data_IF_198375476151
#
_entry.id   IF_198375476151
#
_cell.length_a   1.000
_cell.length_b   1.000
_cell.length_c   1.000
_cell.angle_alpha   90.00
_cell.angle_beta   90.00
_cell.angle_gamma   90.00
#
_symmetry.space_group_name_H-M   'P 1'
#
loop_
_entity.id
_entity.type
_entity.pdbx_description
1 polymer ?
#
# COMPACT_ATOMS: atom_id res chain seq x y z
N UNK A 1 -27.44 -7.91 68.70
CA UNK A 1 -26.64 -6.42 68.18
C UNK A 1 -26.75 -7.17 66.54
N UNK A 2 -27.88 -7.26 65.44
CA UNK A 2 -28.19 -7.32 64.28
C UNK A 2 -26.99 -6.41 63.46
N UNK A 3 -25.64 -7.09 63.03
CA UNK A 3 -25.51 -6.47 61.63
C UNK A 3 -25.73 -6.27 60.43
N UNK A 4 -26.29 -5.14 59.79
CA UNK A 4 -26.76 -5.23 58.53
C UNK A 4 -25.92 -4.64 57.68
N UNK A 5 -24.28 -5.89 57.11
CA UNK A 5 -23.85 -5.72 56.39
C UNK A 5 -24.25 -5.63 54.70
N UNK A 6 -24.26 -4.35 54.41
CA UNK A 6 -24.85 -3.99 52.86
C UNK A 6 -23.57 -4.07 52.02
N UNK A 7 -24.04 -5.50 51.54
CA UNK A 7 -23.16 -5.98 50.12
C UNK A 7 -23.66 -4.93 49.08
N UNK A 8 -22.93 -4.02 48.22
CA UNK A 8 -22.96 -3.70 47.40
C UNK A 8 -22.28 -4.38 45.87
N UNK A 9 -23.40 -5.10 46.38
CA UNK A 9 -23.00 -5.87 44.53
C UNK A 9 -23.18 -4.87 43.53
N UNK A 10 -22.42 -4.74 43.05
CA UNK A 10 -22.18 -3.99 41.80
C UNK A 10 -22.62 -5.06 40.48
N UNK A 11 -23.44 -4.82 39.72
CA UNK A 11 -24.16 -5.90 38.52
C UNK A 11 -22.89 -6.07 37.79
N UNK A 12 -22.42 -7.46 38.20
CA UNK A 12 -21.51 -7.85 37.10
C UNK A 12 -20.89 -7.61 35.58
N UNK A 13 -22.53 -7.51 35.30
CA UNK A 13 -22.87 -7.04 33.47
C UNK A 13 -22.64 -5.57 33.70
N UNK A 14 -22.04 -4.71 34.52
CA UNK A 14 -22.06 -2.89 34.10
C UNK A 14 -20.53 -3.00 34.83
N UNK A 15 -19.58 -4.24 34.78
CA UNK A 15 -18.89 -4.22 34.80
C UNK A 15 -18.07 -4.42 33.74
N UNK A 16 -18.29 -5.45 32.83
CA UNK A 16 -18.31 -5.86 31.66
C UNK A 16 -18.34 -5.33 30.53
N UNK A 17 -19.72 -4.58 30.71
CA UNK A 17 -19.77 -3.33 29.72
C UNK A 17 -19.24 -2.35 29.52
N UNK A 18 -18.81 -1.88 30.95
CA UNK A 18 -17.44 -0.68 30.82
C UNK A 18 -15.84 -1.10 30.67
N UNK A 19 -16.16 -2.07 30.78
CA UNK A 19 -14.60 -2.83 30.18
C UNK A 19 -14.43 -3.26 28.74
N UNK A 20 -15.64 -3.77 28.40
CA UNK A 20 -15.58 -3.74 26.65
C UNK A 20 -15.73 -2.44 26.17
N UNK A 21 -16.51 -1.15 26.54
CA UNK A 21 -16.26 0.41 26.40
C UNK A 21 -15.16 0.28 26.25
N UNK A 22 -14.03 0.23 27.41
CA UNK A 22 -12.89 1.40 27.44
C UNK A 22 -12.03 0.42 26.16
N UNK A 23 -12.22 -0.46 26.64
CA UNK A 23 -11.21 -1.77 25.29
C UNK A 23 -11.48 -1.05 24.10
N UNK A 24 -12.54 -0.99 23.40
CA UNK A 24 -13.10 -0.40 22.24
C UNK A 24 -12.30 1.19 21.67
N UNK A 25 -12.12 1.80 22.91
CA UNK A 25 -11.88 3.48 22.51
C UNK A 25 -10.38 3.29 22.74
N UNK A 26 -9.82 2.52 23.61
CA UNK A 26 -8.23 2.25 22.84
C UNK A 26 -8.19 1.83 22.39
N UNK A 27 -8.70 0.65 21.41
CA UNK A 27 -7.91 0.02 20.24
C UNK A 27 -8.53 1.36 19.34
N UNK A 28 -9.67 1.68 19.42
CA UNK A 28 -10.12 2.96 18.16
C UNK A 28 -8.95 3.63 18.31
N UNK A 29 -8.40 4.40 19.11
CA UNK A 29 -7.38 5.36 19.56
C UNK A 29 -6.45 4.89 19.10
N UNK A 30 -5.59 3.42 19.12
CA UNK A 30 -4.38 3.16 18.71
C UNK A 30 -4.39 2.78 17.48
N UNK A 31 -5.37 2.20 16.71
CA UNK A 31 -5.58 2.28 14.83
C UNK A 31 -5.43 3.63 14.23
N UNK A 32 -6.48 4.45 14.92
CA UNK A 32 -5.84 5.75 14.62
C UNK A 32 -4.91 6.52 14.60
N UNK A 33 -4.06 6.24 15.75
CA UNK A 33 -2.66 7.03 15.55
C UNK A 33 -1.75 6.10 14.66
N UNK A 34 -1.56 4.60 14.23
CA UNK A 34 -1.52 3.85 13.32
C UNK A 34 -1.86 4.39 11.93
N UNK A 35 -2.74 4.58 11.63
CA UNK A 35 -4.06 5.05 10.64
C UNK A 35 -2.83 6.30 9.79
N UNK A 36 -2.96 7.36 11.05
CA UNK A 36 -2.82 8.74 10.85
C UNK A 36 -0.95 8.34 10.28
N UNK A 37 -0.02 7.65 10.71
CA UNK A 37 1.40 7.70 10.51
C UNK A 37 1.14 6.87 9.02
N UNK A 38 0.71 5.50 9.11
CA UNK A 38 0.80 5.13 7.78
C UNK A 38 0.19 6.24 6.65
N UNK A 39 -0.76 6.72 6.97
CA UNK A 39 -0.87 7.91 5.98
C UNK A 39 -0.17 8.92 5.57
N UNK A 40 0.36 9.26 6.65
CA UNK A 40 1.80 10.46 6.06
C UNK A 40 3.20 9.74 5.35
N UNK A 41 3.24 7.90 6.41
CA UNK A 41 4.15 8.01 5.30
C UNK A 41 4.15 7.66 3.70
N UNK A 42 3.06 7.05 3.35
CA UNK A 42 2.84 7.41 1.84
C UNK A 42 2.48 8.42 1.43
N UNK A 43 2.01 9.55 1.90
CA UNK A 43 2.47 10.91 1.28
C UNK A 43 3.59 11.42 1.34
N UNK A 44 4.39 10.92 1.91
CA UNK A 44 6.02 11.27 1.57
C UNK A 44 6.68 10.24 0.68
N UNK A 45 5.87 9.05 0.72
CA UNK A 45 6.78 8.02 -0.44
C UNK A 45 6.20 8.34 -1.63
N UNK A 46 5.24 8.73 -1.75
CA UNK A 46 4.31 9.43 -3.16
C UNK A 46 5.45 10.29 -3.45
N UNK A 47 5.03 11.80 -2.88
CA UNK A 47 5.92 12.69 -3.53
C UNK A 47 7.39 12.82 -3.55
N UNK A 48 8.07 11.43 -3.05
CA UNK A 48 9.21 11.09 -3.58
C UNK A 48 8.87 10.14 -4.81
N UNK A 49 8.48 9.51 -4.95
CA UNK A 49 8.02 8.48 -5.64
C UNK A 49 7.87 9.32 -7.47
N UNK A 50 6.61 10.17 -7.31
CA UNK A 50 6.82 11.45 -8.36
C UNK A 50 7.45 12.47 -8.44
N UNK A 51 8.23 13.07 -7.88
CA UNK A 51 10.30 13.23 -7.85
C UNK A 51 10.31 12.36 -9.32
N UNK A 52 10.83 11.41 -8.80
CA UNK A 52 11.27 9.88 -9.50
C UNK A 52 11.02 9.76 -11.00
N UNK A 53 9.07 10.46 -11.20
CA UNK A 53 8.65 10.16 -12.24
C UNK A 53 8.69 11.50 -13.03
N UNK A 54 9.42 12.38 -12.70
CA UNK A 54 9.07 13.42 -13.54
C UNK A 54 8.24 14.27 -13.25
N UNK A 55 7.54 14.69 -12.43
CA UNK A 55 6.46 15.00 -11.65
C UNK A 55 6.53 16.00 -10.50
N UNK A 56 5.76 17.16 -10.69
CA UNK A 56 6.09 17.48 -8.92
C UNK A 56 5.43 16.92 -7.69
N UNK A 57 6.08 16.77 -6.96
CA UNK A 57 5.83 15.74 -5.89
C UNK A 57 4.44 16.33 -5.61
N UNK A 58 4.03 17.26 -5.13
CA UNK A 58 2.50 17.80 -4.60
C UNK A 58 1.31 16.97 -5.64
N UNK A 59 1.54 17.01 -6.37
CA UNK A 59 0.62 16.38 -7.45
C UNK A 59 0.68 14.87 -7.28
N UNK A 60 1.51 14.23 -5.97
CA UNK A 60 1.26 12.69 -5.42
C UNK A 60 -0.02 12.55 -4.33
N UNK A 61 -0.27 14.07 -4.10
CA UNK A 61 -0.99 14.28 -2.79
C UNK A 61 -2.18 14.67 -2.71
N UNK A 62 -2.91 15.20 -4.55
CA UNK A 62 -3.92 15.30 -5.00
C UNK A 62 -4.51 13.71 -5.08
N UNK A 63 -5.83 13.52 -4.51
CA UNK A 63 -6.54 12.23 -4.15
C UNK A 63 -7.28 12.41 -5.75
N UNK A 64 -7.28 11.11 -6.69
CA UNK A 64 -7.65 11.05 -7.34
C UNK A 64 -6.81 11.23 -8.65
N UNK A 65 -6.16 12.33 -8.25
CA UNK A 65 -5.55 12.86 -9.72
C UNK A 65 -4.23 12.32 -9.87
N UNK A 66 -3.60 12.06 -8.55
CA UNK A 66 -2.39 10.97 -8.22
C UNK A 66 -2.56 9.67 -8.98
N UNK A 67 -3.90 8.62 -8.81
CA UNK A 67 -3.82 7.93 -9.88
C UNK A 67 -4.15 7.84 -11.17
N UNK A 68 -4.58 8.40 -11.91
CA UNK A 68 -4.34 9.27 -13.42
C UNK A 68 -3.03 9.22 -13.35
N UNK A 69 -2.18 10.25 -12.93
CA UNK A 69 -0.52 10.07 -12.99
C UNK A 69 0.03 9.10 -13.20
N UNK A 70 -0.17 8.20 -11.71
CA UNK A 70 0.47 7.01 -12.13
C UNK A 70 -0.02 5.82 -12.73
N UNK A 71 -1.13 5.24 -13.95
CA UNK A 71 -1.96 5.02 -14.88
C UNK A 71 -0.85 5.47 -16.12
N UNK A 72 -1.24 6.96 -16.04
CA UNK A 72 -0.21 7.56 -17.52
C UNK A 72 1.21 6.85 -17.07
N UNK A 73 2.08 7.07 -16.37
CA UNK A 73 3.32 6.52 -16.22
C UNK A 73 3.17 5.54 -16.17
N UNK A 74 2.39 4.69 -15.59
CA UNK A 74 2.43 2.88 -15.89
C UNK A 74 2.10 2.67 -17.40
N UNK A 75 2.13 3.52 -17.97
CA UNK A 75 0.99 3.03 -19.52
C UNK A 75 0.15 2.19 -19.24
N UNK A 76 -1.05 2.44 -18.51
CA UNK A 76 -2.42 2.14 -18.26
C UNK A 76 -2.90 2.64 -18.97
N UNK A 77 -4.21 2.40 -19.79
CA UNK A 77 -5.44 3.52 -20.03
C UNK A 77 -6.00 3.86 -18.70
N UNK A 78 -6.48 4.96 -19.28
CA UNK A 78 -6.92 5.51 -17.77
C UNK A 78 -8.18 5.07 -17.44
N UNK A 79 -8.96 4.29 -18.89
CA UNK A 79 -10.39 3.51 -18.44
C UNK A 79 -10.17 2.68 -17.36
N UNK A 80 -9.13 2.32 -16.89
CA UNK A 80 -8.85 1.39 -16.08
C UNK A 80 -8.98 1.97 -14.83
N UNK A 81 -8.73 3.30 -14.47
CA UNK A 81 -9.37 3.63 -12.90
C UNK A 81 -11.06 3.27 -12.33
N UNK A 82 -11.65 3.11 -13.75
CA UNK A 82 -12.98 2.16 -13.36
C UNK A 82 -12.91 1.19 -12.29
N UNK A 83 -12.25 0.27 -12.44
CA UNK A 83 -11.61 -0.55 -11.65
C UNK A 83 -12.04 -0.05 -9.89
N UNK A 84 -11.56 0.73 -9.74
CA UNK A 84 -11.92 1.64 -8.35
C UNK A 84 -12.90 1.52 -7.60
N UNK A 85 -14.02 1.68 -8.67
CA UNK A 85 -15.24 1.73 -8.27
C UNK A 85 -15.74 0.27 -8.11
N UNK A 86 -15.09 -0.72 -8.50
CA UNK A 86 -15.56 -1.79 -7.91
C UNK A 86 -15.05 -2.17 -6.72
N UNK A 87 -16.14 -2.29 -5.50
CA UNK A 87 -15.66 -2.14 -4.12
C UNK A 87 -15.21 -3.44 -4.17
N UNK A 88 -13.59 -3.59 -3.39
CA UNK A 88 -12.67 -4.54 -2.87
C UNK A 88 -12.01 -5.33 -3.95
N UNK A 89 -12.76 -6.01 -4.93
CA UNK A 89 -12.11 -6.59 -5.97
C UNK A 89 -11.52 -5.55 -6.43
N UNK A 90 -12.02 -5.22 -7.53
CA UNK A 90 -11.46 -3.83 -8.78
C UNK A 90 -10.29 -3.20 -7.92
N UNK A 91 -10.68 -2.47 -6.71
CA UNK A 91 -9.73 -1.67 -5.72
C UNK A 91 -8.31 -2.41 -5.51
N UNK A 92 -8.27 -3.48 -5.08
CA UNK A 92 -7.05 -4.26 -4.66
C UNK A 92 -6.90 -5.08 -6.17
N UNK A 93 -7.10 -4.97 -7.30
CA UNK A 93 -6.52 -5.96 -8.60
C UNK A 93 -5.95 -5.05 -9.20
N UNK A 94 -6.99 -3.40 -9.51
CA UNK A 94 -5.68 -2.65 -9.58
C UNK A 94 -5.11 -1.83 -9.32
N UNK A 95 -5.21 -1.81 -7.68
CA UNK A 95 -3.63 -1.58 -7.38
C UNK A 95 -2.30 -2.19 -7.53
N UNK A 96 -2.49 -3.50 -7.95
CA UNK A 96 -1.65 -4.57 -7.88
C UNK A 96 -1.24 -4.66 -9.46
N UNK A 97 -2.12 -4.95 -10.10
CA UNK A 97 -2.05 -4.32 -11.82
C UNK A 97 -0.85 -2.79 -12.20
N UNK A 98 -1.51 -2.15 -11.15
CA UNK A 98 -0.69 -0.64 -11.32
C UNK A 98 0.60 -0.53 -11.12
N UNK A 99 0.88 -1.16 -9.38
CA UNK A 99 1.95 -1.43 -8.85
C UNK A 99 3.11 -2.26 -9.58
N UNK A 100 2.57 -3.10 -10.48
CA UNK A 100 2.96 -4.30 -11.51
C UNK A 100 3.62 -3.76 -12.61
N UNK A 101 3.07 -2.77 -13.45
CA UNK A 101 3.64 -2.26 -14.21
C UNK A 101 3.97 -0.80 -13.90
N UNK A 102 3.91 -0.47 -12.82
CA UNK A 102 4.94 1.04 -12.38
C UNK A 102 6.62 0.20 -12.41
N UNK A 103 6.53 -0.89 -11.50
CA UNK A 103 7.87 -1.54 -11.28
C UNK A 103 8.50 -1.83 -12.39
N UNK A 104 7.96 -2.54 -13.41
CA UNK A 104 8.33 -2.55 -14.86
C UNK A 104 9.05 -1.32 -15.17
N UNK A 105 8.17 0.03 -15.38
CA UNK A 105 9.15 1.12 -15.95
C UNK A 105 10.21 1.45 -14.67
N UNK A 106 10.18 0.91 -13.47
CA UNK A 106 11.96 1.45 -12.50
C UNK A 106 12.38 0.36 -12.72
N UNK A 107 12.37 -0.88 -13.92
CA UNK A 107 13.30 -1.50 -13.86
C UNK A 107 13.35 -3.10 -12.85
N UNK A 108 11.96 -3.21 -12.40
CA UNK A 108 12.22 -3.78 -11.12
C UNK A 108 11.40 -5.21 -11.99
N UNK A 109 11.39 -6.47 -10.75
CA UNK A 109 10.37 -7.45 -11.09
C UNK A 109 8.93 -7.49 -10.13
N UNK A 110 7.97 -8.00 -10.77
CA UNK A 110 6.78 -7.75 -10.46
C UNK A 110 6.37 -7.55 -9.07
N UNK A 111 7.41 -8.87 -8.18
CA UNK A 111 7.45 -9.36 -6.61
C UNK A 111 6.95 -7.59 -6.20
N UNK A 112 8.00 -6.69 -6.67
CA UNK A 112 8.32 -5.76 -5.67
C UNK A 112 6.42 -4.54 -6.04
N UNK A 113 6.22 -4.83 -7.53
CA UNK A 113 4.74 -4.30 -8.15
C UNK A 113 3.79 -4.74 -7.19
N UNK A 114 4.05 -5.93 -6.83
CA UNK A 114 2.58 -6.45 -5.18
C UNK A 114 2.80 -6.08 -4.10
N UNK A 115 4.51 -5.94 -3.59
CA UNK A 115 4.35 -5.21 -2.42
C UNK A 115 3.88 -3.89 -2.35
N UNK A 116 3.93 -3.24 -3.46
CA UNK A 116 3.52 -1.66 -3.77
C UNK A 116 2.07 -1.75 -3.67
N UNK A 117 1.69 -2.86 -4.35
CA UNK A 117 -0.28 -2.58 -4.45
C UNK A 117 -0.63 -3.11 -3.22
N UNK A 118 -0.29 -3.79 -2.80
CA UNK A 118 -1.13 -4.42 -1.55
C UNK A 118 -0.87 -3.85 0.07
N UNK A 119 0.45 -3.34 0.07
CA UNK A 119 1.07 -2.51 1.45
C UNK A 119 1.61 -1.45 0.94
N UNK A 120 0.86 -0.20 0.14
CA UNK A 120 0.71 1.15 -0.26
C UNK A 120 2.28 2.08 0.20
N UNK A 121 2.00 2.20 1.83
CA UNK A 121 2.84 3.01 2.58
C UNK A 121 4.37 2.64 2.32
N UNK A 122 4.77 1.12 2.24
CA UNK A 122 5.62 0.70 2.77
C UNK A 122 6.16 0.82 0.92
N UNK A 123 5.47 0.18 0.41
CA UNK A 123 5.89 0.11 -1.52
C UNK A 123 6.32 1.66 -1.49
N UNK A 124 5.80 3.07 -1.58
CA UNK A 124 5.79 3.80 -1.94
C UNK A 124 7.16 4.70 -1.26
N UNK A 125 7.20 4.43 0.26
CA UNK A 125 8.33 4.52 0.90
C UNK A 125 9.61 3.53 0.11
N UNK A 126 9.83 2.54 -0.09
CA UNK A 126 10.66 2.06 -0.96
C UNK A 126 11.33 2.46 -2.13
N UNK A 127 10.47 2.94 -2.70
CA UNK A 127 10.58 3.51 -4.23
C UNK A 127 10.56 4.93 -4.38
N UNK A 128 10.26 5.49 -3.22
CA UNK A 128 10.46 7.12 -2.90
C UNK A 128 11.98 7.21 -2.24
N UNK A 129 12.55 6.62 -1.37
CA UNK A 129 13.99 6.80 -1.36
C UNK A 129 15.04 5.98 -1.27
N UNK A 130 14.73 4.51 -1.90
CA UNK A 130 15.90 3.98 -2.79
C UNK A 130 15.97 4.41 -3.62
N UNK A 131 17.65 4.88 -3.97
CA UNK A 131 18.40 4.98 -4.53
C UNK A 131 18.35 4.07 -5.97
N UNK A 132 17.98 2.87 -5.69
CA UNK A 132 18.11 1.67 -6.43
C UNK A 132 16.82 1.38 -7.60
N UNK A 133 16.08 2.75 -7.47
CA UNK A 133 14.88 2.84 -8.45
C UNK A 133 15.02 4.21 -9.05
N UNK A 134 15.13 4.21 -10.29
CA UNK A 134 15.57 5.01 -11.00
C UNK A 134 13.73 4.64 -12.16
N UNK A 135 13.05 5.66 -12.26
CA UNK A 135 12.28 5.58 -13.15
C UNK A 135 13.18 5.61 -14.86
N UNK A 136 13.08 4.60 -15.90
CA UNK A 136 13.58 4.09 -17.10
C UNK A 136 12.67 4.60 -18.11
N UNK A 137 11.30 4.84 -18.12
CA UNK A 137 10.28 5.72 -19.24
C UNK A 137 10.41 4.61 -20.15
N UNK A 138 10.04 5.01 -21.00
CA UNK A 138 9.04 4.37 -22.74
C UNK A 138 10.48 2.99 -22.87
N UNK A 139 11.61 3.13 -22.47
CA UNK A 139 12.75 2.02 -22.70
C UNK A 139 12.50 0.32 -22.21
N UNK A 140 11.31 0.12 -21.30
CA UNK A 140 11.61 -0.98 -21.01
C UNK A 140 11.02 -1.51 -21.99
N UNK A 141 10.08 -1.11 -22.86
CA UNK A 141 9.31 -2.04 -23.79
C UNK A 141 10.17 -2.59 -25.27
N UNK A 142 11.39 -2.44 -25.12
CA UNK A 142 12.43 -3.01 -25.69
C UNK A 142 13.05 -4.24 -25.03
N UNK A 143 12.98 -4.45 -23.78
CA UNK A 143 13.22 -6.09 -23.81
C UNK A 143 12.18 -6.87 -23.87
N UNK A 144 12.59 -7.97 -24.43
CA UNK A 144 11.12 -9.02 -24.51
C UNK A 144 11.96 -10.08 -23.43
N UNK A 145 10.62 -10.42 -22.46
CA UNK A 145 11.21 -11.54 -21.79
C UNK A 145 12.21 -12.39 -22.02
N UNK A 146 13.58 -12.23 -21.97
CA UNK A 146 14.82 -13.02 -21.75
C UNK A 146 14.55 -14.04 -20.63
N UNK A 147 13.90 -14.98 -21.51
CA UNK A 147 13.41 -16.79 -20.35
C UNK A 147 14.62 -16.76 -19.43
N UNK A 148 14.21 -16.84 -17.97
CA UNK A 148 15.08 -17.92 -17.29
C UNK A 148 15.00 -19.08 -18.24
N UNK A 149 15.80 -19.30 -18.77
CA UNK A 149 15.94 -21.08 -19.12
C UNK A 149 17.35 -21.52 -19.34
N UNK A 150 17.79 -22.35 -18.50
CA UNK A 150 18.74 -23.35 -19.25
C UNK A 150 20.50 -22.99 -19.31
N UNK A 151 20.93 -22.87 -17.87
CA UNK A 151 22.01 -23.41 -17.60
C UNK A 151 21.64 -24.80 -17.07
N UNK A 152 21.76 -25.97 -17.53
CA UNK A 152 22.16 -26.93 -17.35
C UNK A 152 22.03 -28.25 -18.68
N UNK A 153 23.47 -28.55 -18.88
CA UNK A 153 23.98 -29.30 -19.70
C UNK A 153 25.11 -28.86 -20.87
N UNK A 154 26.13 -29.19 -20.04
CA UNK A 154 27.40 -30.00 -21.11
C UNK A 154 28.48 -30.15 -19.98
N UNK A 155 28.84 -31.23 -19.31
CA UNK A 155 29.76 -31.82 -18.59
C UNK A 155 29.78 -33.25 -19.56
N UNK A 156 30.40 -33.70 -20.47
CA UNK A 156 30.96 -34.73 -20.53
C UNK A 156 31.62 -34.81 -22.53
N UNK A 157 32.61 -34.45 -22.41
CA UNK A 157 33.48 -35.38 -23.37
C UNK A 157 34.84 -35.05 -23.06
#
# INVERSE_FOLDING_TARGET
MYGYGYSYGYPSSYSAAGALLVGTIITTVILSIIGIVCVILTAIGLWKTFEKLGLPGWEGLLLGHNLVCLFEKADIPKQYVFFYYIPYVGWLGANIYMGIQLMKKFGKGAGMGVVLGLFPPIGFMITGFSKNYVYQGAKVEAQPETKAETTNTETNK
#
